data_IF_180638463052
#
_entry.id   IF_180638463052
#
_cell.length_a   1.000
_cell.length_b   1.000
_cell.length_c   1.000
_cell.angle_alpha   90.00
_cell.angle_beta   90.00
_cell.angle_gamma   90.00
#
_symmetry.space_group_name_H-M   'P 1'
#
loop_
_entity.id
_entity.type
_entity.pdbx_description
1 polymer ?
#
# COMPACT_ATOMS: atom_id res chain seq x y z
N UNK A 1 16.10 -11.27 -21.25
CA UNK A 1 15.06 -10.87 -20.22
C UNK A 1 13.83 -12.11 -20.52
N UNK A 2 13.93 -13.09 -21.21
CA UNK A 2 12.55 -13.93 -20.80
C UNK A 2 12.95 -15.01 -19.80
N UNK A 3 14.05 -15.16 -19.06
CA UNK A 3 14.29 -16.04 -18.19
C UNK A 3 13.76 -15.51 -16.96
N UNK A 4 13.81 -13.84 -16.74
CA UNK A 4 13.24 -13.68 -15.60
C UNK A 4 11.60 -13.66 -15.00
N UNK A 5 10.73 -13.13 -16.15
CA UNK A 5 9.69 -13.79 -16.07
C UNK A 5 8.88 -15.11 -15.69
N UNK A 6 9.97 -16.53 -15.85
CA UNK A 6 9.52 -17.11 -15.62
C UNK A 6 9.53 -17.81 -13.86
N UNK A 7 10.64 -16.47 -13.29
CA UNK A 7 10.80 -16.93 -11.78
C UNK A 7 10.02 -16.18 -10.69
N UNK A 8 9.44 -14.99 -11.30
CA UNK A 8 8.50 -14.63 -10.73
C UNK A 8 6.83 -15.21 -10.81
N UNK A 9 6.73 -16.33 -11.69
CA UNK A 9 5.36 -16.89 -11.96
C UNK A 9 5.58 -18.16 -10.46
N UNK A 10 6.68 -18.48 -10.69
CA UNK A 10 6.96 -19.58 -9.58
C UNK A 10 6.89 -19.05 -8.24
N UNK A 11 7.53 -17.88 -7.96
CA UNK A 11 7.45 -16.82 -6.26
C UNK A 11 5.92 -17.11 -6.42
N UNK A 12 5.02 -16.26 -7.02
CA UNK A 12 3.91 -16.20 -7.15
C UNK A 12 3.12 -17.47 -6.36
N UNK A 13 3.19 -18.21 -7.22
CA UNK A 13 2.70 -20.11 -6.77
C UNK A 13 3.04 -20.58 -5.52
N UNK A 14 4.25 -20.40 -5.55
CA UNK A 14 5.10 -20.91 -4.09
C UNK A 14 4.24 -20.25 -2.49
N UNK A 15 3.90 -19.14 -2.60
CA UNK A 15 2.99 -18.47 -2.08
C UNK A 15 1.61 -18.19 -1.78
N UNK A 16 0.64 -19.00 -2.73
CA UNK A 16 -0.30 -19.65 -2.78
C UNK A 16 -0.41 -21.08 -2.31
N UNK A 17 0.88 -21.84 -1.88
CA UNK A 17 0.94 -22.88 -1.27
C UNK A 17 0.99 -23.72 0.07
N UNK A 18 1.19 -22.55 0.57
CA UNK A 18 1.30 -23.32 2.14
C UNK A 18 -0.12 -23.28 2.53
N UNK A 19 -1.07 -23.01 1.99
CA UNK A 19 -2.66 -23.08 2.95
C UNK A 19 -3.49 -24.55 2.24
N UNK A 20 -2.54 -25.56 1.93
CA UNK A 20 -2.75 -26.82 1.77
C UNK A 20 -2.58 -28.22 2.27
N UNK A 21 -2.80 -28.18 3.85
CA UNK A 21 -2.71 -29.14 4.46
C UNK A 21 -1.41 -29.65 4.98
N UNK A 22 -0.31 -29.27 5.81
CA UNK A 22 0.22 -29.74 6.89
C UNK A 22 0.00 -30.48 7.84
N UNK A 23 -1.09 -31.48 7.51
CA UNK A 23 -1.45 -32.30 9.03
C UNK A 23 -0.35 -32.58 10.50
N UNK A 24 0.07 -31.61 10.18
CA UNK A 24 1.55 -31.67 11.49
C UNK A 24 1.35 -30.69 12.65
N UNK A 25 0.20 -30.04 12.50
CA UNK A 25 -0.08 -28.97 13.92
C UNK A 25 -1.04 -28.72 13.93
N UNK A 26 -0.97 -28.98 15.36
CA UNK A 26 -2.80 -28.55 16.25
C UNK A 26 -3.07 -27.63 16.29
N UNK A 27 -3.94 -26.81 15.43
CA UNK A 27 -4.06 -25.99 15.18
C UNK A 27 -6.05 -26.45 14.51
N UNK A 28 -6.78 -25.33 14.91
CA UNK A 28 -8.48 -25.54 14.29
C UNK A 28 -8.03 -24.80 13.18
N UNK A 29 -8.28 -25.67 11.69
CA UNK A 29 -9.13 -25.38 10.59
C UNK A 29 -10.24 -24.22 10.78
N UNK A 30 -9.85 -22.88 9.66
CA UNK A 30 -11.50 -22.14 9.75
C UNK A 30 -11.29 -21.79 7.97
N UNK A 31 -12.61 -21.74 7.97
CA UNK A 31 -13.33 -21.20 6.65
C UNK A 31 -13.85 -19.72 6.44
N UNK A 32 -13.76 -18.72 7.16
CA UNK A 32 -14.23 -17.70 7.13
C UNK A 32 -13.82 -17.47 6.48
N UNK A 33 -15.22 -16.59 5.65
CA UNK A 33 -14.28 -15.31 4.34
C UNK A 33 -15.07 -14.38 5.00
N UNK A 34 -14.58 -13.02 4.50
CA UNK A 34 -15.62 -11.55 4.62
C UNK A 34 -15.31 -11.16 3.81
N UNK A 35 -16.28 -10.38 3.15
CA UNK A 35 -15.38 -8.79 2.17
C UNK A 35 -16.56 -8.05 2.78
N UNK A 36 -15.74 -6.67 1.86
CA UNK A 36 -16.46 -5.54 2.53
C UNK A 36 -15.24 -4.49 1.69
N UNK A 37 -15.51 -2.84 2.52
CA UNK A 37 -15.05 -2.19 1.81
C UNK A 37 -14.39 -1.16 2.74
N UNK A 38 -13.02 -0.71 2.46
CA UNK A 38 -12.19 0.09 3.34
C UNK A 38 -11.97 1.53 2.63
N UNK A 39 -11.91 2.65 3.20
CA UNK A 39 -11.81 3.64 3.32
C UNK A 39 -10.25 4.87 4.20
N UNK A 40 -9.99 5.75 3.81
CA UNK A 40 -9.09 6.14 4.82
C UNK A 40 -8.23 7.12 4.03
N UNK A 41 -7.25 7.83 4.70
CA UNK A 41 -6.09 8.64 3.99
C UNK A 41 -5.04 7.74 3.93
N UNK A 42 -3.96 8.43 3.00
CA UNK A 42 -2.82 8.18 2.68
C UNK A 42 -2.08 9.23 3.09
N UNK A 43 -0.73 9.46 3.57
CA UNK A 43 0.00 10.53 4.05
C UNK A 43 1.54 9.66 2.89
N UNK A 44 1.60 10.41 1.44
CA UNK A 44 2.76 10.08 0.87
C UNK A 44 4.03 11.16 0.48
N UNK A 45 5.07 10.48 0.55
CA UNK A 45 6.01 11.22 -0.42
C UNK A 45 6.99 10.11 -1.27
N UNK A 46 7.94 10.36 -2.21
CA UNK A 46 8.67 10.06 -2.65
C UNK A 46 10.30 9.79 -2.38
N UNK A 47 10.95 9.02 -2.07
CA UNK A 47 11.96 8.83 -1.48
C UNK A 47 12.98 9.05 -3.16
N UNK A 48 13.34 10.76 -2.86
CA UNK A 48 14.34 10.50 -4.06
C UNK A 48 16.03 11.15 -4.05
N UNK A 49 16.24 10.73 -4.68
CA UNK A 49 18.31 10.88 -5.48
C UNK A 49 18.52 11.03 -6.52
N UNK A 50 19.12 12.55 -6.33
CA UNK A 50 19.10 13.70 -5.52
C UNK A 50 18.06 13.92 -4.53
N UNK A 51 18.16 14.33 -3.36
CA UNK A 51 16.57 14.31 -2.45
C UNK A 51 16.22 15.67 -2.54
N UNK A 52 14.71 15.47 -3.12
CA UNK A 52 13.99 16.96 -2.67
C UNK A 52 13.57 17.16 -1.84
N UNK A 53 13.24 18.10 -1.02
CA UNK A 53 12.60 18.16 0.26
C UNK A 53 10.99 18.41 -0.28
N UNK A 54 10.18 18.08 0.29
CA UNK A 54 8.58 17.54 0.47
C UNK A 54 7.99 17.73 1.50
N UNK A 55 6.68 17.54 1.73
CA UNK A 55 5.54 17.73 2.71
C UNK A 55 5.09 16.55 2.35
N UNK A 56 4.67 16.04 3.07
CA UNK A 56 3.50 14.45 3.41
C UNK A 56 2.53 14.98 2.27
N UNK A 57 1.74 14.45 1.21
CA UNK A 57 0.99 14.46 0.44
C UNK A 57 -0.24 13.89 1.31
N UNK A 58 -1.10 14.26 1.51
CA UNK A 58 -2.96 13.57 2.19
C UNK A 58 -3.32 13.38 0.91
N UNK A 59 -3.53 12.12 1.09
CA UNK A 59 -4.64 11.84 0.11
C UNK A 59 -6.05 10.71 0.29
N UNK A 60 -7.37 11.08 0.14
CA UNK A 60 -8.14 10.37 0.76
C UNK A 60 -7.81 8.48 -0.54
N UNK A 61 -8.34 7.75 -0.27
CA UNK A 61 -8.52 6.34 -0.77
C UNK A 61 -9.68 5.59 -0.46
N UNK A 62 -10.17 4.75 -1.55
CA UNK A 62 -11.17 4.13 -1.28
C UNK A 62 -10.89 2.77 -1.93
N UNK A 63 -11.56 1.49 -1.10
CA UNK A 63 -10.82 0.34 -1.51
C UNK A 63 -11.82 -0.82 -1.03
N UNK A 64 -12.07 -2.22 -2.01
CA UNK A 64 -11.95 -3.28 -1.41
C UNK A 64 -11.91 -4.03 -0.85
N UNK A 65 -12.05 -5.05 0.18
CA UNK A 65 -11.28 -5.71 0.79
C UNK A 65 -11.66 -7.63 1.05
N UNK A 66 -11.67 -8.37 0.61
CA UNK A 66 -11.28 -9.55 0.87
C UNK A 66 -10.78 -10.54 1.92
N UNK A 67 -10.92 -11.10 2.93
CA UNK A 67 -10.29 -11.75 4.06
C UNK A 67 -10.54 -13.31 4.51
N UNK A 68 -9.68 -13.48 4.05
CA UNK A 68 -9.81 -14.80 4.54
C UNK A 68 -9.05 -15.37 6.00
N UNK A 69 -10.08 -16.26 6.39
CA UNK A 69 -9.23 -16.79 7.77
C UNK A 69 -9.24 -18.11 7.88
N UNK A 70 -7.49 -18.66 7.66
CA UNK A 70 -7.71 -20.06 7.38
C UNK A 70 -7.16 -21.01 8.59
N UNK A 71 -6.87 -20.40 9.73
CA UNK A 71 -6.41 -21.33 11.04
C UNK A 71 -6.20 -20.66 12.05
N UNK A 72 -6.31 -21.39 13.02
CA UNK A 72 -6.58 -20.76 14.47
C UNK A 72 -5.48 -21.28 15.01
N UNK A 73 -4.61 -20.57 15.45
CA UNK A 73 -3.72 -21.70 15.86
C UNK A 73 -3.58 -20.62 17.89
N UNK A 74 -3.86 -21.59 19.26
CA UNK A 74 -4.33 -21.42 20.43
C UNK A 74 -4.61 -20.09 20.52
N UNK A 75 -4.44 -19.10 20.84
CA UNK A 75 -4.73 -17.49 20.88
C UNK A 75 -4.85 -17.05 19.11
N UNK A 76 -4.02 -17.23 18.44
CA UNK A 76 -3.74 -16.53 17.46
C UNK A 76 -4.51 -16.87 16.14
N UNK A 77 -4.88 -15.94 15.24
CA UNK A 77 -6.22 -15.85 15.00
C UNK A 77 -5.50 -15.44 13.36
N UNK A 78 -4.98 -16.78 12.58
CA UNK A 78 -3.69 -16.47 10.78
C UNK A 78 -4.92 -15.90 9.46
N UNK A 79 -4.85 -15.22 8.69
CA UNK A 79 -6.01 -14.78 7.93
C UNK A 79 -5.06 -14.64 6.64
N UNK A 80 -5.54 -14.12 5.92
CA UNK A 80 -5.41 -13.79 4.31
C UNK A 80 -6.02 -12.67 3.95
N UNK A 81 -5.66 -11.32 3.82
CA UNK A 81 -6.13 -10.13 3.14
C UNK A 81 -5.89 -9.78 1.53
N UNK A 82 -6.69 -9.57 1.33
CA UNK A 82 -6.51 -9.20 -0.16
C UNK A 82 -7.48 -7.76 -0.28
N UNK A 83 -6.51 -6.86 -1.13
CA UNK A 83 -6.95 -5.68 -1.28
C UNK A 83 -7.35 -5.35 -2.81
N UNK A 84 -8.20 -4.52 -3.05
CA UNK A 84 -8.44 -3.56 -4.39
C UNK A 84 -8.31 -2.42 -3.96
N UNK A 85 -7.41 -1.10 -4.01
CA UNK A 85 -7.54 0.05 -3.90
C UNK A 85 -7.78 0.72 -5.02
N UNK A 86 -8.14 1.94 -4.69
CA UNK A 86 -8.31 3.47 -5.96
C UNK A 86 -7.34 4.49 -4.78
N UNK A 87 -6.31 4.90 -5.33
CA UNK A 87 -5.10 5.73 -4.18
C UNK A 87 -4.75 6.75 -5.14
N UNK A 88 -4.52 8.25 -4.68
CA UNK A 88 -4.23 8.99 -4.95
C UNK A 88 -2.86 8.96 -4.52
N UNK A 89 -1.60 8.99 -4.91
CA UNK A 89 -0.25 9.30 -3.79
C UNK A 89 0.54 10.25 -4.63
N UNK A 90 1.79 10.63 -4.71
CA UNK A 90 2.60 11.58 -5.43
C UNK A 90 3.23 12.59 -4.03
N UNK A 91 3.40 14.03 -4.35
CA UNK A 91 4.24 14.71 -3.27
C UNK A 91 4.07 15.74 -3.55
N UNK A 92 4.04 16.82 -2.65
CA UNK A 92 4.28 18.16 -2.76
C UNK A 92 5.72 18.85 -1.81
N UNK A 93 6.20 19.52 -3.31
CA UNK A 93 7.12 20.19 -3.08
C UNK A 93 7.84 21.12 -1.74
N UNK A 94 8.12 21.00 -0.84
CA UNK A 94 8.71 22.30 0.12
C UNK A 94 9.87 23.50 -0.69
N UNK A 95 8.94 24.33 -1.38
CA UNK A 95 9.61 25.54 -2.11
C UNK A 95 10.03 26.58 -0.43
N UNK A 96 11.39 26.68 -0.14
CA UNK A 96 11.89 27.44 0.57
C UNK A 96 12.91 28.99 -0.13
N UNK A 97 12.31 28.98 -1.22
CA UNK A 97 13.17 30.10 -1.78
C UNK A 97 12.78 31.76 -1.75
N UNK A 98 11.74 31.64 -0.60
CA UNK A 98 10.38 33.09 -0.65
C UNK A 98 10.15 33.76 -1.82
N UNK A 99 9.13 32.69 -3.28
CA UNK A 99 9.02 32.77 -4.23
C UNK A 99 7.85 33.09 -4.19
N UNK A 100 7.30 32.10 -3.13
CA UNK A 100 5.99 31.63 -3.34
C UNK A 100 5.19 31.05 -4.38
N UNK A 101 6.45 30.24 -4.93
CA UNK A 101 6.23 29.09 -5.68
C UNK A 101 5.95 27.94 -4.83
N UNK A 102 4.33 27.19 -5.43
CA UNK A 102 4.09 25.76 -4.81
C UNK A 102 4.01 24.80 -6.02
N UNK A 103 4.96 23.23 -6.06
CA UNK A 103 4.41 22.23 -6.84
C UNK A 103 3.72 21.26 -6.15
N UNK A 104 3.14 20.36 -6.38
CA UNK A 104 2.03 19.10 -6.09
C UNK A 104 1.97 18.28 -7.52
N UNK A 105 2.13 16.74 -7.17
CA UNK A 105 2.02 15.85 -8.02
C UNK A 105 1.38 15.16 -8.28
N UNK A 106 0.34 15.05 -8.14
CA UNK A 106 -0.96 13.61 -7.84
C UNK A 106 -0.02 12.74 -8.75
N UNK A 107 -0.75 11.66 -8.15
CA UNK A 107 -0.11 10.12 -9.29
C UNK A 107 -1.37 9.13 -8.97
N UNK A 108 -1.90 8.68 -9.63
CA UNK A 108 -3.47 7.97 -9.70
C UNK A 108 -2.79 6.41 -9.84
N UNK A 109 -3.15 5.54 -8.62
CA UNK A 109 -3.11 3.96 -8.85
C UNK A 109 -3.89 3.48 -8.53
N UNK A 110 -3.90 1.63 -9.18
CA UNK A 110 -4.98 1.33 -8.55
C UNK A 110 -4.20 0.40 -7.66
N UNK A 111 -4.11 0.23 -6.70
CA UNK A 111 -3.41 -0.92 -5.63
C UNK A 111 -4.00 -2.55 -5.45
N UNK A 112 -3.24 -3.38 -5.31
CA UNK A 112 -3.60 -5.02 -4.71
C UNK A 112 -2.80 -5.00 -3.86
N UNK A 113 -3.11 -4.55 -2.25
CA UNK A 113 -2.43 -5.46 -1.14
C UNK A 113 -2.81 -6.87 -1.20
N UNK A 114 -1.61 -7.35 -0.97
CA UNK A 114 -1.64 -9.02 -0.26
C UNK A 114 -0.99 -9.17 0.89
N UNK A 115 -1.68 -8.90 2.20
CA UNK A 115 -1.25 -9.06 3.39
C UNK A 115 -1.84 -10.69 3.77
N UNK A 116 -0.77 -11.17 4.87
CA UNK A 116 -0.97 -12.24 6.02
C UNK A 116 -0.93 -11.51 7.21
N UNK A 117 -2.20 -11.35 7.92
CA UNK A 117 -2.66 -11.23 9.33
C UNK A 117 -2.41 -12.23 10.19
N UNK A 118 -1.69 -11.61 11.24
CA UNK A 118 -2.20 -12.23 12.55
C UNK A 118 -2.50 -11.86 13.86
N UNK A 119 -3.55 -12.24 14.50
CA UNK A 119 -4.93 -11.55 15.22
C UNK A 119 -4.60 -11.82 16.57
N UNK A 120 -4.89 -11.64 17.82
CA UNK A 120 -5.12 -11.68 19.08
C UNK A 120 -6.41 -11.20 19.87
N UNK A 121 -6.98 -11.83 20.17
CA UNK A 121 -8.22 -11.55 20.87
C UNK A 121 -9.75 -12.30 20.59
N UNK A 122 -10.89 -11.83 21.06
CA UNK A 122 -12.13 -12.26 20.49
C UNK A 122 -12.77 -12.32 19.21
N UNK A 123 -13.13 -13.83 19.14
CA UNK A 123 -13.16 -14.24 17.70
C UNK A 123 -14.41 -13.71 17.08
N UNK A 124 -15.86 -14.42 18.04
CA UNK A 124 -16.92 -13.76 17.54
C UNK A 124 -17.32 -12.43 17.72
N UNK A 125 -17.35 -12.11 19.19
CA UNK A 125 -17.78 -10.79 19.46
C UNK A 125 -17.04 -9.95 20.61
N UNK A 126 -16.62 -9.09 19.98
CA UNK A 126 -15.55 -8.49 20.72
C UNK A 126 -14.24 -7.73 20.07
N UNK A 127 -12.97 -6.83 20.66
CA UNK A 127 -11.73 -6.41 20.50
C UNK A 127 -10.73 -7.24 19.87
N UNK A 128 -10.32 -7.71 19.30
CA UNK A 128 -9.41 -8.29 18.62
C UNK A 128 -8.02 -7.30 17.68
N UNK A 129 -6.93 -7.40 18.48
CA UNK A 129 -5.71 -6.98 18.02
C UNK A 129 -5.07 -7.55 16.84
N UNK A 130 -4.50 -6.53 15.89
CA UNK A 130 -3.94 -7.72 14.90
C UNK A 130 -2.70 -7.10 14.26
N UNK A 131 -1.74 -7.40 13.55
CA UNK A 131 -0.40 -6.76 12.60
C UNK A 131 -0.78 -7.83 11.13
N UNK A 132 -0.52 -6.89 10.66
CA UNK A 132 -0.25 -7.23 9.16
C UNK A 132 0.62 -7.14 8.35
N UNK A 133 1.53 -7.89 7.33
CA UNK A 133 2.52 -7.91 6.58
C UNK A 133 2.68 -8.47 5.16
N UNK A 134 2.77 -8.01 4.11
CA UNK A 134 2.85 -8.79 2.70
C UNK A 134 3.21 -7.63 1.78
N UNK A 135 3.05 -7.98 0.41
CA UNK A 135 4.02 -7.80 -0.78
C UNK A 135 2.63 -6.72 -1.22
N UNK A 136 2.51 -5.76 -2.09
CA UNK A 136 1.89 -4.67 -2.20
C UNK A 136 1.98 -4.68 -3.41
N UNK A 137 1.49 -4.50 -4.92
CA UNK A 137 1.56 -4.03 -5.72
C UNK A 137 0.97 -2.91 -6.52
N UNK A 138 1.16 -1.96 -6.95
CA UNK A 138 0.68 -0.91 -7.30
C UNK A 138 0.69 -0.47 -9.38
N UNK A 139 -0.54 0.20 -10.03
CA UNK A 139 -0.28 0.14 -11.36
C UNK A 139 -0.67 1.66 -11.58
N UNK A 140 -0.01 2.71 -12.11
CA UNK A 140 -0.06 3.93 -12.38
C UNK A 140 -1.34 3.74 -13.62
N UNK A 141 -2.26 4.58 -13.49
CA UNK A 141 -3.47 5.13 -14.25
C UNK A 141 -3.15 6.59 -15.09
N UNK A 142 -2.68 7.38 -14.16
CA UNK A 142 -2.74 8.84 -14.32
C UNK A 142 -2.29 9.71 -13.35
N UNK A 143 -1.72 10.91 -13.70
CA UNK A 143 -1.81 12.11 -13.04
C UNK A 143 -1.50 13.62 -12.76
N UNK A 144 -1.38 14.43 -12.51
CA UNK A 144 -1.67 15.69 -12.81
C UNK A 144 -0.79 16.17 -11.71
N UNK A 145 -0.25 17.57 -12.62
CA UNK A 145 0.75 18.39 -11.77
C UNK A 145 0.18 19.57 -11.81
N UNK A 146 0.33 20.32 -10.49
CA UNK A 146 0.13 21.55 -10.24
C UNK A 146 1.27 22.41 -9.74
N UNK A 147 1.40 23.51 -10.51
CA UNK A 147 2.09 24.93 -10.29
C UNK A 147 1.38 26.06 -9.83
N UNK A 148 1.80 26.43 -8.98
CA UNK A 148 0.86 28.13 -8.29
C UNK A 148 2.27 28.88 -8.28
N UNK A 149 1.97 30.47 -8.02
CA UNK A 149 2.72 30.87 -8.15
C UNK A 149 3.31 31.60 -9.51
N UNK A 150 4.26 32.93 -9.57
CA UNK A 150 4.74 33.05 -10.51
C UNK A 150 6.13 31.69 -11.32
N UNK A 151 5.25 30.87 -11.51
CA UNK A 151 6.02 29.67 -11.74
C UNK A 151 7.53 30.13 -12.86
N UNK A 152 8.69 30.13 -12.22
CA UNK A 152 9.72 30.57 -13.48
C UNK A 152 10.74 29.10 -12.75
N UNK A 153 11.23 28.38 -13.52
CA UNK A 153 11.93 27.21 -13.54
C UNK A 153 13.41 27.52 -13.10
N UNK A 154 14.06 28.77 -14.11
CA UNK A 154 14.98 29.38 -14.07
C UNK A 154 15.47 29.84 -12.64
N UNK A 155 14.98 30.25 -11.87
CA UNK A 155 14.84 31.17 -10.80
C UNK A 155 15.36 30.37 -9.80
N UNK A 156 15.81 28.68 -9.80
CA UNK A 156 15.68 27.61 -9.20
C UNK A 156 17.21 26.96 -9.34
N UNK A 157 18.30 27.83 -9.07
CA UNK A 157 19.81 27.40 -9.69
C UNK A 157 19.87 26.55 -8.63
N UNK A 158 19.78 26.14 -7.75
CA UNK A 158 20.28 25.78 -6.39
C UNK A 158 19.00 24.19 -5.80
N UNK A 159 18.26 24.20 -6.93
CA UNK A 159 16.83 23.19 -6.70
C UNK A 159 16.73 22.07 -7.89
N UNK A 160 16.65 20.64 -7.25
CA UNK A 160 16.59 20.45 -8.42
C UNK A 160 14.89 20.22 -9.32
N UNK A 161 15.41 19.91 -10.66
CA UNK A 161 14.08 21.08 -11.50
C UNK A 161 13.29 19.56 -12.31
N UNK A 162 14.61 18.47 -12.34
CA UNK A 162 14.61 17.37 -13.34
C UNK A 162 13.17 17.03 -13.34
N UNK A 163 12.27 16.51 -12.08
CA UNK A 163 11.46 16.27 -11.99
C UNK A 163 9.61 16.70 -12.76
N UNK A 164 9.69 18.62 -13.15
CA UNK A 164 9.09 19.13 -13.72
C UNK A 164 8.28 18.49 -15.06
N UNK A 165 7.60 18.32 -15.78
CA UNK A 165 6.71 18.12 -16.92
C UNK A 165 7.53 16.44 -17.10
N UNK A 166 8.32 15.68 -16.46
CA UNK A 166 8.94 14.45 -16.09
C UNK A 166 7.52 13.59 -16.71
N UNK A 167 7.14 12.39 -17.70
CA UNK A 167 6.42 11.79 -17.47
C UNK A 167 7.18 10.00 -16.55
N UNK A 168 6.09 9.28 -16.12
CA UNK A 168 6.16 8.29 -15.35
C UNK A 168 6.74 6.77 -16.06
N UNK A 169 7.89 7.12 -15.82
CA UNK A 169 8.97 5.95 -17.11
C UNK A 169 8.55 4.65 -16.50
N UNK A 170 7.98 4.09 -15.29
CA UNK A 170 7.56 2.87 -14.82
C UNK A 170 6.19 3.01 -14.24
N UNK A 171 5.67 2.52 -14.70
CA UNK A 171 3.98 2.25 -14.60
C UNK A 171 3.67 1.27 -13.48
N UNK A 172 4.38 0.33 -13.26
CA UNK A 172 4.24 -0.93 -12.11
C UNK A 172 5.17 -0.41 -11.10
N UNK A 173 4.82 -0.35 -9.54
CA UNK A 173 4.77 -0.38 -8.58
C UNK A 173 4.69 -1.29 -8.07
N UNK A 174 6.18 -1.62 -7.20
CA UNK A 174 5.92 -3.04 -6.11
C UNK A 174 6.37 -2.81 -4.99
N UNK A 175 5.99 -3.27 -3.93
CA UNK A 175 7.00 -2.81 -2.42
C UNK A 175 6.39 -3.90 -1.16
N UNK A 176 6.69 -3.48 -0.15
CA UNK A 176 6.30 -4.10 1.31
C UNK A 176 4.89 -3.42 1.93
N UNK A 177 4.20 -3.69 2.45
CA UNK A 177 3.46 -2.89 3.48
C UNK A 177 2.93 -3.95 4.27
N UNK A 178 3.10 -3.32 5.52
CA UNK A 178 3.43 -3.57 7.08
C UNK A 178 2.25 -2.81 8.19
N UNK A 179 1.27 -3.15 8.80
CA UNK A 179 0.64 -2.63 9.70
C UNK A 179 0.36 -3.05 11.15
N UNK A 180 -0.57 -2.86 11.84
CA UNK A 180 -1.51 -2.74 12.77
C UNK A 180 -2.32 -2.23 13.08
N UNK A 181 -4.07 -3.35 13.57
CA UNK A 181 -4.76 -2.65 13.87
C UNK A 181 -5.74 -3.42 14.94
N UNK A 182 -6.85 -2.75 14.86
CA UNK A 182 -7.91 -3.07 16.12
C UNK A 182 -9.18 -3.69 15.31
N UNK A 183 -9.82 -4.62 15.30
CA UNK A 183 -10.88 -5.39 14.79
C UNK A 183 -11.69 -5.59 16.07
N UNK A 184 -13.45 -4.97 15.58
CA UNK A 184 -14.45 -5.01 16.52
C UNK A 184 -15.19 -6.06 16.07
N UNK A 185 -15.24 -7.03 16.65
CA UNK A 185 -16.40 -8.01 15.85
C UNK A 185 -17.48 -7.89 16.02
N UNK A 186 -18.77 -7.63 15.42
CA UNK A 186 -20.24 -7.79 15.99
C UNK A 186 -21.06 -8.74 15.35
N UNK A 187 -22.49 -8.98 15.78
CA UNK A 187 -23.53 -9.92 14.87
C UNK A 187 -23.37 -9.31 13.47
N UNK A 188 -23.05 -7.94 13.65
CA UNK A 188 -23.36 -7.38 12.09
C UNK A 188 -22.25 -7.65 11.19
N UNK A 189 -20.89 -7.82 11.29
CA UNK A 189 -19.80 -7.57 10.92
C UNK A 189 -19.08 -7.47 11.38
N UNK A 190 -17.71 -6.65 11.27
CA UNK A 190 -16.00 -6.49 11.40
C UNK A 190 -15.93 -5.31 11.18
N UNK A 191 -15.81 -4.03 12.02
CA UNK A 191 -15.23 -2.82 12.28
C UNK A 191 -13.60 -2.84 12.30
N UNK A 192 -12.89 -1.87 11.43
CA UNK A 192 -11.22 -2.09 11.57
C UNK A 192 -10.75 -0.97 11.40
N UNK A 193 -10.02 -0.34 12.38
CA UNK A 193 -9.07 0.42 12.31
C UNK A 193 -7.97 -0.30 12.11
N UNK A 194 -7.05 0.59 11.39
CA UNK A 194 -5.54 -0.09 10.67
C UNK A 194 -4.52 0.97 10.17
N UNK A 195 -3.17 1.20 11.16
CA UNK A 195 -2.32 1.60 10.28
C UNK A 195 -1.78 1.01 9.75
N UNK A 196 -1.15 1.93 8.80
CA UNK A 196 -0.04 0.74 7.79
C UNK A 196 0.93 1.56 7.48
N UNK A 197 2.23 0.91 6.58
CA UNK A 197 3.25 1.45 6.37
C UNK A 197 4.04 0.90 5.07
N UNK A 198 3.82 1.86 3.91
CA UNK A 198 4.07 1.24 2.66
C UNK A 198 5.63 1.57 2.04
N UNK A 199 6.06 0.83 1.75
CA UNK A 199 7.67 0.89 1.35
C UNK A 199 7.87 0.23 0.16
N UNK A 200 7.97 1.28 -1.04
CA UNK A 200 8.17 1.75 -2.29
C UNK A 200 9.64 0.40 -2.92
N UNK A 201 9.31 -0.56 -3.33
CA UNK A 201 11.34 -0.81 -3.78
C UNK A 201 11.05 -0.48 -5.02
N UNK A 202 10.41 -0.29 -5.75
CA UNK A 202 10.20 -0.29 -7.52
C UNK A 202 10.41 1.53 -7.64
N UNK A 203 10.76 2.09 -8.46
CA UNK A 203 10.79 3.54 -8.68
C UNK A 203 10.06 4.13 -9.60
N UNK A 204 9.80 5.13 -9.43
CA UNK A 204 8.54 6.08 -10.77
C UNK A 204 9.28 5.93 -12.23
N UNK A 205 10.35 6.53 -11.81
CA UNK A 205 11.62 7.26 -12.41
C UNK A 205 12.37 6.41 -13.00
N UNK A 206 13.59 6.03 -14.41
CA UNK A 206 14.25 5.37 -14.98
C UNK A 206 15.25 5.76 -13.97
N UNK A 207 15.92 4.67 -13.05
CA UNK A 207 16.94 4.81 -12.48
C UNK A 207 18.14 4.17 -13.65
N UNK A 208 17.79 4.04 -14.36
CA UNK A 208 19.59 3.74 -15.12
C UNK A 208 20.61 4.65 -15.43
N UNK A 209 21.73 4.43 -15.84
CA UNK A 209 23.03 5.50 -15.69
C UNK A 209 22.81 6.33 -16.42
N UNK A 210 21.53 6.70 -17.29
CA UNK A 210 21.23 7.71 -18.08
C UNK A 210 20.06 8.61 -17.30
N UNK A 211 19.46 7.75 -16.38
CA UNK A 211 18.62 8.67 -15.64
C UNK A 211 18.70 9.67 -15.00
N UNK A 212 18.48 10.57 -14.37
CA UNK A 212 19.02 11.61 -13.38
C UNK A 212 18.65 11.47 -12.19
N UNK A 213 17.71 10.84 -11.74
CA UNK A 213 16.83 9.79 -10.57
C UNK A 213 17.50 8.81 -10.27
N UNK A 214 18.89 8.43 -9.18
CA UNK A 214 19.24 7.00 -8.87
C UNK A 214 18.09 6.38 -7.75
N UNK A 215 17.40 6.91 -7.00
CA UNK A 215 16.08 6.73 -6.24
C UNK A 215 14.76 7.55 -6.54
N UNK A 216 13.34 6.50 -6.97
CA UNK A 216 12.41 7.75 -6.87
C UNK A 216 11.23 6.90 -6.62
N UNK A 217 11.22 6.20 -5.13
CA UNK A 217 10.16 5.53 -4.63
C UNK A 217 9.11 5.69 -3.78
N UNK A 218 7.83 5.32 -3.54
CA UNK A 218 6.95 6.17 -2.91
C UNK A 218 7.10 5.64 -1.47
N UNK A 219 6.74 6.15 -0.51
CA UNK A 219 6.75 5.48 0.79
C UNK A 219 5.69 6.44 1.21
N UNK A 220 4.49 5.47 2.11
CA UNK A 220 3.18 5.84 2.52
C UNK A 220 3.16 5.51 3.95
N UNK A 221 2.37 6.47 4.36
CA UNK A 221 1.56 6.03 5.90
C UNK A 221 0.07 6.05 5.42
N UNK A 222 -0.56 5.21 5.77
CA UNK A 222 -1.95 4.77 5.56
C UNK A 222 -2.92 4.25 7.17
N UNK A 223 -3.69 5.55 7.04
CA UNK A 223 -4.93 5.07 8.24
C UNK A 223 -6.36 4.64 7.48
N UNK A 224 -6.66 3.64 7.95
CA UNK A 224 -7.62 2.75 7.06
C UNK A 224 -8.65 2.11 8.39
N UNK A 225 -9.82 2.76 7.78
CA UNK A 225 -10.99 2.57 8.52
C UNK A 225 -11.81 1.67 7.56
N UNK A 226 -12.18 -0.11 7.90
CA UNK A 226 -13.23 -1.26 7.15
C UNK A 226 -14.02 -1.67 7.60
N UNK A 227 -15.21 -2.17 6.68
CA UNK A 227 -16.12 -2.65 7.50
C UNK A 227 -16.61 -3.70 6.28
N UNK A 228 -15.99 -5.30 7.09
CA UNK A 228 -16.13 -6.43 6.76
C UNK A 228 -17.62 -7.35 7.14
N UNK A 229 -18.31 -8.06 6.14
CA UNK A 229 -19.12 -8.74 6.12
C UNK A 229 -18.82 -10.16 5.81
N UNK A 230 -19.21 -10.99 7.05
CA UNK A 230 -19.34 -12.63 6.95
C UNK A 230 -20.32 -13.25 5.39
N UNK A 231 -19.79 -13.81 4.91
CA UNK A 231 -19.77 -14.50 3.59
C UNK A 231 -20.09 -15.83 3.53
N UNK A 232 -18.89 -16.65 4.29
CA UNK A 232 -18.86 -17.43 4.90
C UNK A 232 -18.07 -18.25 6.55
N UNK A 233 -18.82 -18.59 7.42
CA UNK A 233 -18.26 -18.88 8.67
C UNK A 233 -18.29 -20.86 9.10
N UNK A 234 -17.17 -21.07 9.52
CA UNK A 234 -17.05 -22.48 10.16
C UNK A 234 -18.14 -22.36 11.36
N UNK A 235 -19.00 -23.07 11.61
CA UNK A 235 -20.00 -23.48 12.53
C UNK A 235 -19.20 -23.71 13.87
#
# INVERSE_FOLDING_TARGET
>A
MQEASGYIYILIFAIIIPCVSTSAQVGESRTDLSVGFSSGYILNQVDFTPKIKQNYKSSPFLGLTARYVCEKYFASICAIQVELNYANLGWEELIEDGSGNTYSRDLKYIQLPLLMQMGWGRETRGLKFFINAGPQIGYYIGGDEKRGGDWNTSMRPNGVTYQYGKEIDNKLEYGIAGGLGLELSTKIGHFILEGRYYYGLSDIYDNSKKGFFGRSANQSIVIRGAYLLDLIKTK
#
